data_IF_186088453045
#
_entry.id   IF_186088453045
#
_cell.length_a   1.000
_cell.length_b   1.000
_cell.length_c   1.000
_cell.angle_alpha   90.00
_cell.angle_beta   90.00
_cell.angle_gamma   90.00
#
_symmetry.space_group_name_H-M   'P 1'
#
loop_
_entity.id
_entity.type
_entity.pdbx_description
1 polymer ?
#
# COMPACT_ATOMS: atom_id res chain seq x y z
N UNK A 1 -16.70 24.09 -9.89
CA UNK A 1 -16.13 23.26 -11.22
C UNK A 1 -15.25 22.42 -11.28
N UNK A 2 -13.97 22.78 -10.72
CA UNK A 2 -12.74 22.41 -10.49
C UNK A 2 -12.63 21.35 -9.88
N UNK A 3 -12.67 21.46 -8.41
CA UNK A 3 -13.20 20.32 -7.30
C UNK A 3 -13.71 19.00 -8.18
N UNK A 4 -15.33 19.35 -8.84
CA UNK A 4 -15.84 17.83 -9.61
C UNK A 4 -14.83 17.10 -10.45
N UNK A 5 -14.08 18.34 -11.51
CA UNK A 5 -13.07 17.79 -12.84
C UNK A 5 -12.03 17.03 -11.65
N UNK A 6 -11.56 17.48 -11.37
CA UNK A 6 -10.67 17.04 -10.05
C UNK A 6 -10.92 15.60 -9.55
N UNK A 7 -11.92 14.83 -9.42
CA UNK A 7 -12.50 13.91 -8.56
C UNK A 7 -12.83 13.31 -10.05
N UNK A 8 -13.56 13.56 -10.53
CA UNK A 8 -13.59 13.02 -11.99
C UNK A 8 -12.54 12.03 -12.59
N UNK A 9 -11.18 13.16 -12.86
CA UNK A 9 -10.27 12.53 -13.21
C UNK A 9 -9.53 11.49 -12.08
N UNK A 10 -9.46 11.29 -10.80
CA UNK A 10 -8.86 10.51 -10.65
C UNK A 10 -10.35 9.06 -10.20
N UNK A 11 -11.46 9.50 -10.45
CA UNK A 11 -12.16 8.39 -10.61
C UNK A 11 -11.44 7.29 -12.29
N UNK A 12 -11.37 8.38 -12.93
CA UNK A 12 -11.11 7.75 -14.70
C UNK A 12 -9.67 6.97 -14.70
N UNK A 13 -8.21 7.79 -13.77
CA UNK A 13 -7.38 7.04 -13.64
C UNK A 13 -7.34 5.67 -12.89
N UNK A 14 -8.37 5.75 -11.77
CA UNK A 14 -8.19 3.94 -11.45
C UNK A 14 -9.39 2.78 -12.16
N UNK A 15 -10.18 3.64 -12.59
CA UNK A 15 -10.77 3.05 -14.19
C UNK A 15 -9.67 2.19 -14.70
N UNK A 16 -8.64 3.07 -15.50
CA UNK A 16 -7.77 2.84 -16.09
C UNK A 16 -6.42 1.66 -15.19
N UNK A 17 -6.43 1.63 -14.44
CA UNK A 17 -5.40 0.63 -13.59
C UNK A 17 -6.46 -0.62 -13.45
N UNK A 18 -7.54 -0.66 -13.54
CA UNK A 18 -8.29 -1.91 -13.39
C UNK A 18 -8.70 -2.31 -14.65
N UNK A 19 -8.51 -1.29 -15.48
CA UNK A 19 -8.56 -2.10 -17.07
C UNK A 19 -7.24 -2.61 -17.09
N UNK A 20 -6.08 -2.12 -17.15
CA UNK A 20 -4.91 -2.51 -17.04
C UNK A 20 -4.52 -3.77 -16.68
N UNK A 21 -5.01 -3.78 -15.16
CA UNK A 21 -4.56 -5.35 -14.56
C UNK A 21 -6.17 -6.34 -15.04
N UNK A 22 -6.93 -5.67 -15.56
CA UNK A 22 -7.76 -7.00 -16.32
C UNK A 22 -6.98 -7.69 -17.79
N UNK A 23 -6.86 -6.55 -18.63
CA UNK A 23 -5.93 -6.88 -19.59
C UNK A 23 -5.12 -7.96 -19.40
N UNK A 24 -4.64 -7.43 -18.11
CA UNK A 24 -2.96 -8.48 -18.35
C UNK A 24 -3.34 -9.72 -17.79
N UNK A 25 -4.05 -9.61 -17.02
CA UNK A 25 -4.94 -11.33 -16.63
C UNK A 25 -5.71 -11.98 -17.72
N UNK A 26 -5.96 -11.59 -18.62
CA UNK A 26 -6.55 -12.25 -20.21
C UNK A 26 -5.72 -12.64 -20.53
N UNK A 27 -4.64 -11.27 -21.35
CA UNK A 27 -3.68 -11.34 -22.39
C UNK A 27 -1.88 -11.60 -21.90
N UNK A 28 -1.71 -11.22 -21.16
CA UNK A 28 -0.38 -11.42 -20.22
C UNK A 28 0.49 -12.90 -20.61
N UNK A 29 1.63 -13.13 -21.17
CA UNK A 29 2.32 -14.29 -21.54
C UNK A 29 2.25 -14.83 -20.17
N UNK A 30 2.85 -13.98 -19.07
CA UNK A 30 3.38 -14.97 -17.95
C UNK A 30 2.24 -14.60 -16.76
N UNK A 31 0.97 -15.59 -17.33
CA UNK A 31 -0.13 -15.93 -16.10
C UNK A 31 -0.18 -16.02 -14.69
N UNK A 32 1.03 -17.06 -14.12
CA UNK A 32 1.66 -17.06 -12.71
C UNK A 32 1.94 -15.56 -12.36
N UNK A 33 2.77 -15.10 -12.92
CA UNK A 33 2.93 -13.44 -12.41
C UNK A 33 1.84 -12.92 -12.24
N UNK A 34 0.81 -12.83 -13.05
CA UNK A 34 -0.77 -12.13 -12.91
C UNK A 34 -1.60 -12.46 -11.39
N UNK A 35 -1.20 -14.04 -11.58
CA UNK A 35 -2.06 -14.30 -10.38
C UNK A 35 -1.42 -13.66 -9.30
N UNK A 36 0.08 -14.23 -8.76
CA UNK A 36 0.36 -13.50 -7.67
C UNK A 36 0.61 -12.14 -7.53
N UNK A 37 0.21 -11.45 -8.63
CA UNK A 37 -0.11 -9.53 -8.35
C UNK A 37 -1.43 -9.38 -7.89
N UNK A 38 -2.20 -10.15 -8.48
CA UNK A 38 -3.61 -10.40 -7.45
C UNK A 38 -3.68 -10.58 -6.20
N UNK A 39 -3.25 -11.78 -6.24
CA UNK A 39 -3.08 -11.89 -4.36
C UNK A 39 -2.14 -10.97 -3.44
N UNK A 40 -0.86 -10.36 -4.08
CA UNK A 40 -0.40 -9.80 -3.24
C UNK A 40 -1.19 -8.42 -3.41
N UNK A 41 -1.62 -7.91 -4.37
CA UNK A 41 -3.01 -6.73 -3.99
C UNK A 41 -4.21 -7.00 -3.11
N UNK A 42 -4.93 -8.33 -2.94
CA UNK A 42 -5.56 -8.60 -1.91
C UNK A 42 -4.66 -8.62 -0.52
N UNK A 43 -3.73 -8.98 -0.29
CA UNK A 43 -2.92 -9.49 0.87
C UNK A 43 -2.55 -8.13 1.10
N UNK A 44 -2.12 -7.31 0.45
CA UNK A 44 -1.41 -5.80 1.28
C UNK A 44 -2.25 -4.83 -0.26
N UNK A 45 -3.42 -4.91 0.23
CA UNK A 45 -4.93 -4.44 0.10
C UNK A 45 -4.75 -2.41 0.49
N UNK A 46 -5.08 -1.87 -0.80
CA UNK A 46 -5.30 -0.30 -0.58
C UNK A 46 -6.65 0.11 -0.65
N UNK A 47 -7.10 0.50 0.16
CA UNK A 47 -8.85 1.09 -0.17
C UNK A 47 -8.69 2.63 -1.12
N UNK A 48 -9.19 2.80 -2.27
CA UNK A 48 -8.73 3.91 -3.07
C UNK A 48 -9.73 4.78 -2.89
N UNK A 49 -11.14 4.90 -2.03
CA UNK A 49 -11.39 5.74 -1.78
C UNK A 49 -11.21 6.63 -0.12
N UNK A 50 -10.20 5.69 0.00
CA UNK A 50 -9.65 6.39 1.30
C UNK A 50 -8.38 7.79 0.86
N UNK A 51 -9.03 8.82 1.27
CA UNK A 51 -8.01 10.33 1.12
C UNK A 51 -7.38 10.55 -0.37
N UNK A 52 -5.91 10.39 -0.55
CA UNK A 52 -5.80 10.32 -1.76
C UNK A 52 -5.32 9.04 -2.46
N UNK A 53 -5.52 8.06 -2.21
CA UNK A 53 -5.09 6.84 -2.34
C UNK A 53 -5.37 6.62 -3.77
N UNK A 54 -7.10 7.12 -4.54
CA UNK A 54 -7.00 6.65 -5.62
C UNK A 54 -5.91 6.88 -6.80
N UNK A 55 -5.56 8.36 -6.33
CA UNK A 55 -4.48 8.92 -7.06
C UNK A 55 -2.95 8.18 -7.46
N UNK A 56 -2.76 7.13 -6.46
CA UNK A 56 -1.49 6.32 -6.44
C UNK A 56 -1.95 5.07 -7.04
N UNK A 57 -2.67 4.55 -6.94
CA UNK A 57 -3.47 3.11 -6.87
C UNK A 57 -3.00 2.15 -7.91
N UNK A 58 -2.47 3.06 -9.45
CA UNK A 58 -2.04 3.12 -10.44
C UNK A 58 -0.36 2.65 -10.32
N UNK A 59 -0.01 3.50 -9.46
CA UNK A 59 1.44 3.57 -9.19
C UNK A 59 1.74 2.49 -8.44
N UNK A 60 1.11 2.26 -7.16
CA UNK A 60 1.32 1.12 -6.55
C UNK A 60 0.94 -0.21 -7.11
N UNK A 61 0.05 -0.53 -7.61
CA UNK A 61 0.23 -1.65 -8.75
C UNK A 61 1.30 -1.98 -9.57
N UNK A 62 1.83 -0.97 -10.15
CA UNK A 62 2.69 -1.08 -11.36
C UNK A 62 4.20 -1.18 -10.82
N UNK A 63 4.35 -0.49 -9.89
CA UNK A 63 5.52 -0.20 -9.28
C UNK A 63 5.93 -0.77 -7.72
N UNK A 64 5.27 -1.04 -6.62
CA UNK A 64 5.29 -1.80 -5.66
C UNK A 64 4.79 -3.24 -5.45
N UNK A 65 3.82 -3.38 -6.30
CA UNK A 65 3.37 -4.94 -6.14
C UNK A 65 4.13 -5.94 -7.07
N UNK A 66 3.82 -5.37 -8.32
CA UNK A 66 4.33 -5.92 -9.71
C UNK A 66 5.61 -6.65 -10.19
N UNK A 67 6.65 -5.45 -9.76
CA UNK A 67 8.05 -5.99 -9.84
C UNK A 67 8.24 -6.70 -9.02
N UNK A 68 7.84 -7.17 -7.66
CA UNK A 68 8.28 -7.86 -6.33
C UNK A 68 7.47 -8.85 -6.59
N UNK A 69 6.23 -9.33 -7.26
CA UNK A 69 5.14 -10.26 -7.03
C UNK A 69 6.06 -11.70 -7.09
N UNK A 70 7.15 -12.00 -7.63
CA UNK A 70 7.79 -13.20 -7.74
C UNK A 70 8.73 -13.04 -7.17
N UNK A 71 9.71 -12.07 -6.42
CA UNK A 71 10.30 -11.97 -5.27
C UNK A 71 10.82 -12.29 -4.24
N UNK A 72 11.42 -11.95 -3.60
CA UNK A 72 11.59 -12.22 -2.11
C UNK A 72 10.24 -11.09 -1.10
N UNK A 73 10.13 -12.01 -0.35
CA UNK A 73 8.79 -11.80 0.69
C UNK A 73 9.05 -9.48 1.15
N UNK A 74 10.24 -10.36 1.76
CA UNK A 74 10.79 -9.15 2.39
C UNK A 74 11.13 -7.93 1.61
N UNK A 75 11.21 -7.75 0.28
CA UNK A 75 11.29 -6.94 -0.59
C UNK A 75 10.24 -6.24 -1.16
N UNK A 76 9.51 -7.34 -1.01
CA UNK A 76 7.77 -6.86 -1.21
C UNK A 76 7.29 -5.85 -0.24
N UNK A 77 7.43 -6.62 1.40
CA UNK A 77 7.10 -5.49 2.06
C UNK A 77 7.59 -4.82 2.18
N UNK A 78 9.01 -4.35 1.92
CA UNK A 78 9.37 -2.93 1.89
C UNK A 78 8.94 -1.79 0.70
N UNK A 79 8.82 -2.56 -0.40
CA UNK A 79 8.28 -1.67 -1.52
C UNK A 79 6.74 -0.92 -1.04
N UNK A 80 5.78 -1.57 -0.37
CA UNK A 80 4.71 -1.17 0.25
C UNK A 80 4.38 -0.70 1.05
N UNK A 81 5.68 -0.27 1.88
CA UNK A 81 6.05 0.70 2.83
C UNK A 81 6.58 1.73 2.40
N UNK A 82 6.92 2.14 1.32
CA UNK A 82 7.80 3.08 0.46
C UNK A 82 6.50 3.52 -0.24
N UNK A 83 5.68 2.90 -0.71
CA UNK A 83 4.72 3.39 -1.41
C UNK A 83 3.64 4.53 -0.68
N UNK A 84 3.47 5.25 -1.37
CA UNK A 84 2.78 6.73 -1.07
C UNK A 84 1.07 6.30 -0.84
N UNK A 85 0.35 5.19 -1.73
CA UNK A 85 -0.65 4.79 -1.56
C UNK A 85 -0.91 3.84 -0.10
N UNK A 86 0.26 3.04 0.52
CA UNK A 86 0.40 2.19 1.65
C UNK A 86 0.19 3.32 2.49
N UNK A 87 1.08 4.30 2.80
CA UNK A 87 1.01 5.15 3.42
C UNK A 87 0.00 6.39 4.57
N UNK A 88 -0.52 6.48 3.20
CA UNK A 88 -1.94 7.01 3.54
C UNK A 88 -2.99 6.30 3.54
N UNK A 89 -3.43 4.83 3.08
CA UNK A 89 -4.36 4.08 3.46
C UNK A 89 -4.42 3.45 4.69
N UNK A 90 -3.01 4.16 5.49
CA UNK A 90 -3.01 3.12 7.37
C UNK A 90 -2.54 4.14 8.39
N UNK A 91 -2.30 5.55 7.34
CA UNK A 91 -2.44 7.36 8.26
C UNK A 91 -0.89 6.45 8.76
N UNK A 92 0.20 6.56 7.92
CA UNK A 92 1.55 6.31 8.72
C UNK A 92 1.72 7.91 7.75
N UNK A 93 1.32 8.29 7.01
CA UNK A 93 1.63 9.56 6.70
C UNK A 93 1.10 10.54 7.26
N UNK A 94 0.19 10.71 8.52
CA UNK A 94 0.61 11.42 9.49
C UNK A 94 1.43 11.20 10.85
N UNK A 95 1.91 9.80 11.14
CA UNK A 95 2.96 9.26 12.09
C UNK A 95 4.10 10.33 12.29
N UNK A 96 4.13 11.02 12.70
CA UNK A 96 5.27 12.03 13.06
C UNK A 96 5.55 11.77 15.03
N UNK A 97 6.61 12.56 14.87
CA UNK A 97 7.58 12.78 16.58
C UNK A 97 6.56 13.55 17.33
N UNK A 98 5.99 12.99 18.19
CA UNK A 98 5.02 13.12 19.31
C UNK A 98 3.97 12.91 18.82
N UNK A 99 3.32 12.30 17.94
CA UNK A 99 2.01 12.13 17.52
C UNK A 99 2.06 10.93 16.77
N UNK A 100 2.35 9.52 17.44
CA UNK A 100 2.76 8.33 16.71
C UNK A 100 1.29 7.90 16.70
N UNK A 101 1.26 7.25 15.24
CA UNK A 101 0.01 6.81 14.98
C UNK A 101 0.48 4.88 14.62
N UNK A 102 -0.08 4.45 15.27
CA UNK A 102 0.29 3.04 15.52
C UNK A 102 -0.60 1.66 14.59
N UNK A 103 -1.53 2.37 13.52
CA UNK A 103 -2.16 1.77 13.21
C UNK A 103 -1.41 1.29 11.80
N UNK A 104 -0.35 1.44 11.13
CA UNK A 104 -0.14 1.32 10.24
C UNK A 104 1.37 -0.05 10.79
N UNK A 105 1.77 -0.04 11.82
CA UNK A 105 2.60 -0.79 12.59
C UNK A 105 1.64 -1.99 13.31
N UNK A 106 0.60 -1.72 13.39
CA UNK A 106 -0.32 -2.84 13.77
C UNK A 106 -0.45 -3.81 12.82
N UNK A 107 -1.16 -2.85 11.56
CA UNK A 107 -1.57 -3.77 10.50
C UNK A 107 -0.66 -5.00 9.88
N UNK A 108 0.45 -3.65 9.84
CA UNK A 108 1.98 -4.63 9.26
C UNK A 108 2.23 -5.98 10.22
N UNK A 109 2.30 -5.99 11.12
CA UNK A 109 2.57 -6.71 12.18
C UNK A 109 1.59 -8.16 12.24
N UNK A 110 0.00 -7.42 12.88
CA UNK A 110 -1.12 -8.40 12.83
C UNK A 110 -1.56 -9.29 11.27
N UNK A 111 -1.49 -8.20 10.27
CA UNK A 111 -2.49 -8.92 9.23
C UNK A 111 -1.54 -9.07 7.76
N UNK A 112 -0.21 -8.35 7.68
CA UNK A 112 0.72 -8.81 6.76
C UNK A 112 1.87 -9.62 6.95
N UNK A 113 2.32 -9.63 8.21
CA UNK A 113 3.54 -10.66 8.50
C UNK A 113 3.70 -11.76 9.31
N UNK A 114 3.04 -11.08 10.67
CA UNK A 114 3.35 -12.57 11.82
C UNK A 114 2.04 -12.77 12.09
N UNK A 115 0.85 -12.36 11.63
CA UNK A 115 -0.51 -12.99 11.97
C UNK A 115 -0.83 -12.43 13.60
N UNK A 116 -1.88 -12.19 13.91
CA UNK A 116 -2.59 -11.63 15.33
C UNK A 116 -2.01 -12.17 16.80
N UNK A 117 -1.43 -13.59 16.50
CA UNK A 117 -0.92 -14.37 16.89
C UNK A 117 0.53 -15.08 16.76
N UNK A 118 1.23 -14.09 16.31
CA UNK A 118 2.49 -14.01 15.60
C UNK A 118 3.51 -13.86 16.81
N UNK A 119 3.61 -13.87 18.17
CA UNK A 119 4.43 -13.66 19.09
C UNK A 119 4.92 -12.49 19.31
N UNK A 120 4.23 -11.15 18.98
CA UNK A 120 4.80 -9.76 19.00
C UNK A 120 3.61 -9.25 20.53
N UNK A 121 4.57 -8.54 21.32
CA UNK A 121 3.63 -7.48 21.98
C UNK A 121 3.16 -6.13 21.58
N UNK A 122 2.05 -5.71 22.38
CA UNK A 122 1.62 -4.04 22.22
C UNK A 122 2.89 -3.46 22.63
N UNK A 123 4.14 -3.48 23.18
CA UNK A 123 5.44 -2.89 23.13
C UNK A 123 5.82 -3.01 21.79
N UNK A 124 5.87 -3.92 21.27
CA UNK A 124 6.46 -4.33 19.76
C UNK A 124 5.41 -3.05 19.11
N UNK A 125 4.57 -3.16 18.81
CA UNK A 125 3.96 -2.82 18.14
C UNK A 125 3.92 -0.86 18.20
N UNK A 126 4.06 -0.58 19.34
CA UNK A 126 4.76 0.90 19.48
C UNK A 126 6.33 1.10 19.28
N UNK A 127 7.08 -0.12 19.29
CA UNK A 127 8.53 0.76 18.77
C UNK A 127 8.45 0.63 17.60
N UNK A 128 7.82 -0.43 16.46
CA UNK A 128 7.56 0.00 15.40
C UNK A 128 6.66 1.08 14.73
N UNK A 129 6.00 1.81 15.52
CA UNK A 129 5.32 2.69 14.96
C UNK A 129 6.29 3.60 14.99
N UNK A 130 6.85 3.75 16.34
CA UNK A 130 8.16 4.87 16.33
C UNK A 130 9.27 4.65 15.90
N UNK A 131 9.45 3.97 15.23
CA UNK A 131 10.32 3.16 13.69
C UNK A 131 10.19 3.69 12.14
N UNK A 132 8.68 3.94 12.16
CA UNK A 132 7.92 4.32 11.45
C UNK A 132 7.25 5.73 11.25
N UNK A 133 8.05 6.80 12.42
CA UNK A 133 7.66 8.31 12.14
C UNK A 133 8.65 8.95 11.13
N UNK A 134 9.28 8.75 10.61
CA UNK A 134 10.37 9.05 9.51
C UNK A 134 9.69 8.34 8.07
N UNK A 135 8.87 7.39 8.16
CA UNK A 135 8.52 6.94 6.86
C UNK A 135 6.85 8.02 6.38
N UNK A 136 7.53 8.92 5.33
CA UNK A 136 6.03 9.86 4.97
C UNK A 136 5.96 10.42 3.69
N UNK A 137 5.06 11.34 3.11
CA UNK A 137 4.56 11.57 2.21
C UNK A 137 5.63 13.24 2.03
N UNK A 138 5.36 13.74 2.94
CA UNK A 138 6.38 14.87 3.13
C UNK A 138 7.96 14.76 3.50
N UNK A 139 9.37 15.50 3.09
CA UNK A 139 10.28 15.23 3.47
C UNK A 139 10.54 16.02 5.14
N UNK A 140 11.00 15.37 5.69
CA UNK A 140 11.39 15.57 7.13
C UNK A 140 12.30 17.15 7.19
N UNK A 141 11.71 17.98 7.40
CA UNK A 141 12.86 19.85 7.31
C UNK A 141 13.63 19.38 8.10
#
# INVERSE_FOLDING_TARGET
>A
ALRKAWQARGGQMLTQARQAQLLRAVYAPEQTREQLVWFWLNHFSVYADKGRVKWMAADYMENAIRPHATGKFADLVMATLESPAMLEYLDNAKNAKGKVNENYARELMELHTLGVHGGYSQQDVQQLALILTGAGLVPVK
#
